data_IF_073477289862
#
_entry.id   IF_073477289862
#
_cell.length_a   1.000
_cell.length_b   1.000
_cell.length_c   1.000
_cell.angle_alpha   90.00
_cell.angle_beta   90.00
_cell.angle_gamma   90.00
#
_symmetry.space_group_name_H-M   'P 1'
#
loop_
_entity.id
_entity.type
_entity.pdbx_description
1 polymer ?
#
# COMPACT_ATOMS: atom_id res chain seq x y z
N UNK A 1 -9.95 -0.74 24.59
CA UNK A 1 -10.48 -0.50 22.88
C UNK A 1 -8.74 -1.09 22.38
N UNK A 2 -8.85 -1.52 21.21
CA UNK A 2 -8.05 -1.62 20.21
C UNK A 2 -6.86 -0.75 19.85
N UNK A 3 -5.81 -0.66 19.91
CA UNK A 3 -4.73 0.12 20.11
C UNK A 3 -3.83 -0.09 18.72
N UNK A 4 -4.42 -1.28 17.64
CA UNK A 4 -3.91 -1.77 16.58
C UNK A 4 -4.83 -1.24 15.44
N UNK A 5 -3.85 -0.69 14.13
CA UNK A 5 -4.79 -0.71 12.92
C UNK A 5 -3.76 -1.65 12.00
N UNK A 6 -3.90 -1.54 10.64
CA UNK A 6 -3.48 -2.33 9.42
C UNK A 6 -3.11 -1.25 8.77
N UNK A 7 -1.70 -0.88 8.05
CA UNK A 7 -1.19 -0.02 7.23
C UNK A 7 -0.95 -0.66 6.23
N UNK A 8 -1.21 -0.35 5.15
CA UNK A 8 -1.23 -1.21 3.48
C UNK A 8 -0.54 0.36 2.93
N UNK A 9 1.25 -0.13 2.91
CA UNK A 9 1.75 1.33 2.11
C UNK A 9 1.88 1.37 0.61
N UNK A 10 1.92 2.14 -0.16
CA UNK A 10 2.78 2.18 -1.22
C UNK A 10 2.16 0.53 -2.01
N UNK A 11 1.26 0.04 -1.85
CA UNK A 11 0.71 -0.85 -3.17
C UNK A 11 -0.02 -0.90 -3.81
N UNK A 12 0.58 0.57 -4.85
CA UNK A 12 -0.13 1.26 -6.20
C UNK A 12 0.69 0.60 -7.15
N UNK A 13 0.21 0.69 -8.37
CA UNK A 13 0.28 0.20 -9.97
C UNK A 13 2.01 0.47 -10.10
N UNK A 14 2.39 1.70 -10.21
CA UNK A 14 3.97 2.38 -10.63
C UNK A 14 5.17 1.37 -9.55
N UNK A 15 4.35 0.88 -8.41
CA UNK A 15 5.52 -0.08 -7.34
C UNK A 15 5.34 -1.54 -7.75
N UNK A 16 4.03 -1.78 -7.88
CA UNK A 16 3.64 -3.58 -7.81
C UNK A 16 3.81 -3.95 -9.61
N UNK A 17 3.56 -3.08 -10.74
CA UNK A 17 3.52 -4.08 -11.71
C UNK A 17 4.83 -4.36 -12.51
N UNK A 18 5.30 -5.40 -12.70
CA UNK A 18 6.31 -5.60 -13.90
C UNK A 18 6.49 -4.53 -14.94
N UNK A 19 7.64 -3.92 -15.25
CA UNK A 19 7.71 -2.90 -15.85
C UNK A 19 7.20 -1.72 -15.72
N UNK A 20 6.99 -1.76 -14.30
CA UNK A 20 6.15 -0.01 -14.02
C UNK A 20 7.72 0.90 -13.44
N UNK A 21 7.25 1.95 -13.79
CA UNK A 21 8.43 3.28 -13.43
C UNK A 21 8.91 2.90 -12.30
N UNK A 22 8.51 2.50 -10.95
CA UNK A 22 9.39 2.01 -9.92
C UNK A 22 9.16 0.77 -9.43
N UNK A 23 9.05 0.11 -10.33
CA UNK A 23 8.44 -1.71 -10.17
C UNK A 23 9.57 -1.92 -8.99
N UNK A 24 8.84 -2.33 -7.89
CA UNK A 24 9.72 -3.16 -6.62
C UNK A 24 9.66 -4.28 -6.53
N UNK A 25 10.66 -5.18 -7.10
CA UNK A 25 10.61 -6.57 -7.79
C UNK A 25 10.04 -7.40 -6.30
N UNK A 26 9.68 -8.49 -6.96
CA UNK A 26 8.54 -9.17 -5.58
C UNK A 26 7.32 -8.26 -4.65
N UNK A 27 6.95 -7.03 -5.19
CA UNK A 27 5.93 -6.67 -4.69
C UNK A 27 4.56 -7.26 -4.62
N UNK A 28 3.97 -7.66 -6.14
CA UNK A 28 3.40 -8.36 -6.66
C UNK A 28 3.60 -10.29 -5.61
N UNK A 29 4.57 -10.67 -5.12
CA UNK A 29 4.63 -11.69 -4.88
C UNK A 29 4.27 -11.58 -2.88
N UNK A 30 3.98 -10.43 -2.73
CA UNK A 30 3.31 -10.11 -1.13
C UNK A 30 2.28 -9.94 -1.33
N UNK A 31 1.37 -9.88 -2.39
CA UNK A 31 -0.28 -9.04 -2.29
C UNK A 31 -0.84 -10.17 -1.98
N UNK A 32 -0.86 -11.23 -1.98
CA UNK A 32 -1.77 -12.24 -1.42
C UNK A 32 -1.47 -12.61 0.09
N UNK A 33 -0.63 -12.49 0.63
CA UNK A 33 -0.68 -11.94 2.19
C UNK A 33 -0.80 -10.96 2.80
N UNK A 34 -0.61 -9.33 1.74
CA UNK A 34 -1.26 -8.32 2.56
C UNK A 34 -3.03 -8.48 2.24
N UNK A 35 -3.50 -9.63 1.79
CA UNK A 35 -5.20 -9.57 0.75
C UNK A 35 -5.74 -10.66 2.54
N UNK A 36 -5.06 -11.32 2.58
CA UNK A 36 -4.86 -12.26 3.87
C UNK A 36 -5.16 -11.31 5.00
N UNK A 37 -4.08 -10.78 5.29
CA UNK A 37 -4.18 -9.37 6.37
C UNK A 37 -5.02 -8.33 6.62
N UNK A 38 -5.57 -7.98 5.31
CA UNK A 38 -6.72 -7.00 5.01
C UNK A 38 -8.12 -7.87 5.65
N UNK A 39 -8.26 -9.18 4.77
CA UNK A 39 -9.64 -9.92 5.07
C UNK A 39 -9.56 -10.10 7.02
N UNK A 40 -8.43 -10.33 7.29
CA UNK A 40 -8.04 -10.48 8.84
C UNK A 40 -9.02 -9.54 9.54
N UNK A 41 -8.15 -8.36 9.31
CA UNK A 41 -8.17 -6.92 9.98
C UNK A 41 -9.44 -6.68 10.08
N UNK A 42 -10.33 -7.01 8.64
CA UNK A 42 -11.46 -6.36 8.30
C UNK A 42 -12.59 -6.69 9.06
N UNK A 43 -12.36 -8.33 9.08
CA UNK A 43 -13.28 -9.36 10.00
C UNK A 43 -13.27 -9.24 11.50
N UNK A 44 -12.11 -8.55 12.35
CA UNK A 44 -12.31 -8.24 13.78
C UNK A 44 -12.47 -7.02 13.97
N UNK A 45 -12.80 -5.98 13.00
CA UNK A 45 -12.74 -4.54 13.02
C UNK A 45 -11.84 -4.18 13.11
N UNK A 46 -10.87 -4.11 12.82
CA UNK A 46 -9.45 -3.55 13.10
C UNK A 46 -9.24 -2.26 12.03
N UNK A 47 -9.02 -1.02 12.23
CA UNK A 47 -8.85 -0.26 11.83
C UNK A 47 -7.79 -0.10 10.44
N UNK A 48 -8.03 -0.23 8.93
CA UNK A 48 -7.43 -0.58 7.63
C UNK A 48 -7.28 1.05 7.59
N UNK A 49 -5.94 1.63 7.29
CA UNK A 49 -5.27 3.00 6.61
C UNK A 49 -4.76 2.14 5.15
N UNK A 50 -4.89 2.77 4.12
CA UNK A 50 -3.74 2.81 2.92
C UNK A 50 -3.87 3.90 2.73
N UNK A 51 -2.31 3.90 2.80
CA UNK A 51 -1.37 5.26 2.39
C UNK A 51 -0.48 4.96 1.08
N UNK A 52 -0.53 5.63 0.42
CA UNK A 52 -0.67 6.11 -1.27
C UNK A 52 0.30 7.40 -1.71
N UNK A 53 0.92 7.58 -2.65
CA UNK A 53 1.65 8.27 -2.64
C UNK A 53 1.19 8.85 -3.96
N UNK A 54 0.99 10.48 -4.11
CA UNK A 54 0.14 11.27 -5.32
C UNK A 54 0.71 12.29 -4.97
N UNK A 55 1.59 12.37 -6.10
CA UNK A 55 2.11 13.95 -6.49
C UNK A 55 1.21 14.80 -7.32
N UNK A 56 1.32 16.06 -7.06
CA UNK A 56 0.68 17.17 -8.36
C UNK A 56 1.62 17.04 -9.39
N UNK A 57 0.95 17.23 -10.75
CA UNK A 57 1.82 17.07 -12.36
C UNK A 57 2.64 18.02 -11.94
N UNK A 58 2.79 18.98 -11.80
CA UNK A 58 4.23 19.96 -11.73
C UNK A 58 5.08 19.51 -10.18
N UNK A 59 5.10 18.63 -10.13
CA UNK A 59 6.19 18.24 -8.88
C UNK A 59 6.22 19.22 -8.00
N UNK A 60 5.05 20.11 -7.50
CA UNK A 60 5.50 20.96 -6.49
C UNK A 60 5.73 20.34 -5.17
N UNK A 61 4.78 19.06 -4.69
CA UNK A 61 4.80 18.35 -3.53
C UNK A 61 5.65 16.57 -3.24
N UNK A 62 6.55 16.94 -4.46
CA UNK A 62 8.07 15.91 -4.52
C UNK A 62 8.86 16.07 -3.33
N UNK A 63 9.24 15.36 -2.89
CA UNK A 63 10.28 14.91 -1.67
C UNK A 63 11.15 15.45 -2.22
N UNK A 64 12.16 16.77 -1.40
CA UNK A 64 13.12 17.03 -1.38
C UNK A 64 14.55 16.30 -1.39
#
# INVERSE_FOLDING_TARGET
>A
MGKTALMIIDMQKDFCLPGAAFEVYGAMKVADKIKEALEAARKHGMPVIHVFRYYRADGSDVEL
#
